data_IF_433424356745
#
_entry.id   IF_433424356745
#
_cell.length_a   1.000
_cell.length_b   1.000
_cell.length_c   1.000
_cell.angle_alpha   90.00
_cell.angle_beta   90.00
_cell.angle_gamma   90.00
#
_symmetry.space_group_name_H-M   'P 1'
#
loop_
_entity.id
_entity.type
_entity.pdbx_description
1 polymer ?
#
# COMPACT_ATOMS: atom_id res chain seq x y z
N UNK A 1 1.12 -14.84 -25.41
CA UNK A 1 2.39 -13.50 -24.79
C UNK A 1 1.83 -12.39 -25.43
N UNK A 2 1.55 -12.84 -27.02
CA UNK A 2 0.78 -11.32 -27.52
C UNK A 2 -0.67 -10.76 -26.93
N UNK A 3 -1.66 -12.10 -26.68
CA UNK A 3 -2.63 -11.72 -26.47
C UNK A 3 -2.53 -10.91 -24.81
N UNK A 4 -1.39 -11.70 -23.94
CA UNK A 4 -1.24 -10.83 -22.55
C UNK A 4 -1.19 -9.54 -22.81
N UNK A 5 -0.01 -8.98 -23.47
CA UNK A 5 0.66 -7.78 -23.32
C UNK A 5 -0.35 -6.80 -24.11
N UNK A 6 -1.47 -7.13 -24.89
CA UNK A 6 -2.78 -6.18 -25.65
C UNK A 6 -3.34 -6.06 -24.38
N UNK A 7 -4.29 -6.66 -23.58
CA UNK A 7 -5.00 -6.93 -22.42
C UNK A 7 -4.42 -6.12 -21.40
N UNK A 8 -3.14 -6.28 -21.00
CA UNK A 8 -2.55 -5.54 -19.64
C UNK A 8 -1.96 -4.57 -20.11
N UNK A 9 -1.72 -4.25 -21.67
CA UNK A 9 -0.92 -3.17 -22.30
C UNK A 9 -0.90 -1.43 -20.89
N UNK A 10 -2.00 -1.30 -21.13
CA UNK A 10 -3.13 -0.26 -20.15
C UNK A 10 -2.66 0.01 -18.95
N UNK A 11 -2.58 -1.19 -18.59
CA UNK A 11 -2.65 -1.36 -17.13
C UNK A 11 -0.85 -0.96 -16.74
N UNK A 12 -0.03 -2.22 -17.69
CA UNK A 12 1.33 -2.15 -17.26
C UNK A 12 1.90 -0.46 -17.31
N UNK A 13 1.34 0.26 -18.36
CA UNK A 13 1.84 1.92 -18.40
C UNK A 13 1.24 2.47 -17.62
N UNK A 14 0.02 2.24 -17.30
CA UNK A 14 -0.10 2.86 -16.42
C UNK A 14 0.62 2.72 -14.69
N UNK A 15 1.04 1.57 -14.64
CA UNK A 15 1.66 1.16 -13.04
C UNK A 15 3.22 1.82 -13.39
N UNK A 16 3.98 1.71 -14.49
CA UNK A 16 4.92 1.88 -14.92
C UNK A 16 5.14 3.54 -14.66
N UNK A 17 4.23 4.51 -14.97
CA UNK A 17 3.71 5.64 -15.17
C UNK A 17 3.75 6.56 -13.70
N UNK A 18 3.18 5.49 -13.00
CA UNK A 18 3.13 5.53 -11.35
C UNK A 18 4.53 5.37 -10.55
N UNK A 19 5.11 4.58 -11.39
CA UNK A 19 6.34 3.97 -10.60
C UNK A 19 7.51 5.35 -10.94
N UNK A 20 7.40 5.83 -11.85
CA UNK A 20 8.60 7.07 -12.06
C UNK A 20 8.13 8.25 -11.15
N UNK A 21 6.42 8.91 -11.90
CA UNK A 21 6.01 10.03 -10.65
C UNK A 21 6.52 9.38 -8.82
N UNK A 22 6.51 8.17 -8.97
CA UNK A 22 6.81 7.85 -7.31
C UNK A 22 8.07 8.17 -7.30
N UNK A 23 8.78 7.57 -7.72
CA UNK A 23 10.55 7.84 -7.68
C UNK A 23 10.58 9.32 -7.80
N UNK A 24 10.47 10.08 -8.64
CA UNK A 24 10.24 11.70 -8.75
C UNK A 24 10.26 12.29 -7.43
N UNK A 25 8.79 11.98 -6.80
CA UNK A 25 8.33 12.40 -5.71
C UNK A 25 9.44 12.22 -4.29
N UNK A 26 9.75 10.87 -4.66
CA UNK A 26 10.44 10.83 -3.24
C UNK A 26 11.82 11.42 -3.45
N UNK A 27 12.23 11.95 -4.43
CA UNK A 27 13.99 12.96 -4.86
C UNK A 27 12.91 13.95 -4.49
N UNK A 28 12.11 14.65 -4.77
CA UNK A 28 12.05 16.11 -4.57
C UNK A 28 11.65 16.28 -2.78
N UNK A 29 10.90 15.54 -2.40
CA UNK A 29 10.56 15.38 -1.07
C UNK A 29 11.76 15.06 0.33
N UNK A 30 12.57 13.97 -0.19
CA UNK A 30 13.64 13.73 0.61
C UNK A 30 14.48 14.53 0.26
N UNK A 31 15.11 15.00 -0.53
CA UNK A 31 16.20 16.10 -0.74
C UNK A 31 15.81 17.52 -0.20
N UNK A 32 14.42 17.74 -0.21
CA UNK A 32 13.84 19.25 0.48
C UNK A 32 13.83 18.98 2.00
N UNK A 33 13.68 18.04 2.70
CA UNK A 33 12.88 17.91 3.81
C UNK A 33 14.22 17.51 4.54
N UNK A 34 15.20 16.66 4.04
CA UNK A 34 16.12 15.93 5.12
C UNK A 34 15.29 14.77 5.16
N UNK A 35 16.31 13.52 6.41
CA UNK A 35 16.22 12.75 6.85
C UNK A 35 15.00 12.85 7.95
N UNK A 36 15.42 13.23 8.84
CA UNK A 36 14.49 13.73 9.68
C UNK A 36 13.17 14.31 9.76
N UNK A 37 12.66 14.87 9.01
CA UNK A 37 11.37 15.25 8.60
C UNK A 37 10.81 13.88 7.89
N UNK A 38 11.44 14.11 6.72
CA UNK A 38 10.96 12.62 6.08
C UNK A 38 10.93 11.05 6.74
N UNK A 39 11.80 10.91 7.83
CA UNK A 39 11.22 9.94 9.00
C UNK A 39 9.70 10.25 9.31
N UNK A 40 9.92 11.36 9.95
CA UNK A 40 8.24 11.88 10.69
C UNK A 40 7.16 12.02 9.51
N UNK A 41 7.70 11.94 8.49
CA UNK A 41 6.57 11.91 7.29
C UNK A 41 5.98 10.33 7.56
N UNK A 42 7.05 9.72 7.50
CA UNK A 42 7.05 8.63 7.25
C UNK A 42 5.87 7.62 8.49
N UNK A 43 6.21 8.12 9.81
CA UNK A 43 5.69 7.59 10.49
C UNK A 43 4.24 8.05 10.92
N UNK A 44 3.97 9.11 10.56
CA UNK A 44 2.08 9.72 10.74
C UNK A 44 1.71 9.20 9.35
N UNK A 45 2.34 8.69 8.20
CA UNK A 45 1.50 8.21 7.35
C UNK A 45 1.32 6.51 7.49
N UNK A 46 2.28 6.01 8.19
CA UNK A 46 2.08 4.35 8.47
C UNK A 46 1.30 4.41 9.58
N UNK A 47 0.89 5.70 10.88
CA UNK A 47 0.09 5.27 11.68
C UNK A 47 -1.66 5.66 11.12
N UNK A 48 -1.54 6.48 10.31
CA UNK A 48 -3.04 7.06 9.17
C UNK A 48 -3.12 5.34 8.28
N UNK A 49 -2.27 5.29 7.90
CA UNK A 49 -2.10 4.21 6.69
C UNK A 49 -3.05 3.09 7.67
N UNK A 50 -2.98 2.68 8.55
CA UNK A 50 -2.89 0.87 9.80
C UNK A 50 -4.14 1.42 9.82
N UNK A 51 -4.77 2.32 10.65
CA UNK A 51 -6.16 2.71 11.09
C UNK A 51 -7.13 2.67 9.70
N UNK A 52 -6.90 3.64 8.82
CA UNK A 52 -7.67 3.41 7.49
C UNK A 52 -7.73 2.18 7.22
N UNK A 53 -6.70 1.33 6.93
CA UNK A 53 -6.29 0.30 6.16
C UNK A 53 -6.90 -0.88 6.67
N UNK A 54 -7.10 -1.03 7.96
CA UNK A 54 -7.50 -2.23 8.70
C UNK A 54 -9.35 -2.09 8.67
N UNK A 55 -9.06 -0.58 8.93
CA UNK A 55 -10.90 -0.43 9.08
C UNK A 55 -11.38 -0.56 7.80
N UNK A 56 -10.72 -0.11 6.72
CA UNK A 56 -11.12 -0.16 5.28
C UNK A 56 -11.97 -1.24 4.81
N UNK A 57 -13.06 -1.06 4.01
CA UNK A 57 -14.23 -2.17 4.00
C UNK A 57 -14.15 -3.16 2.69
N UNK A 58 -13.14 -2.66 2.02
CA UNK A 58 -12.74 -3.52 0.67
C UNK A 58 -13.88 -3.00 -0.03
N UNK A 59 -14.39 -2.15 -0.42
CA UNK A 59 -15.66 -2.53 -1.16
C UNK A 59 -15.64 -2.71 -2.53
N UNK A 60 -14.22 -2.15 -3.31
CA UNK A 60 -14.27 -3.08 -4.30
C UNK A 60 -14.42 -4.47 -4.41
N UNK A 61 -13.83 -5.35 -3.84
CA UNK A 61 -14.08 -6.65 -3.34
C UNK A 61 -15.97 -7.14 -3.46
N UNK A 62 -16.62 -6.28 -2.47
CA UNK A 62 -18.11 -6.40 -2.29
C UNK A 62 -17.74 -6.11 -3.76
N UNK A 63 -18.23 -5.43 -4.37
CA UNK A 63 -18.52 -4.97 -5.62
C UNK A 63 -18.44 -5.43 -6.89
N UNK A 64 -17.31 -6.05 -6.59
CA UNK A 64 -16.84 -7.63 -7.50
C UNK A 64 -17.73 -8.55 -7.55
N UNK A 65 -18.15 -8.81 -6.80
CA UNK A 65 -18.75 -10.31 -6.13
C UNK A 65 -20.43 -10.00 -6.09
N UNK A 66 -20.76 -8.86 -6.64
CA UNK A 66 -22.12 -8.68 -6.24
C UNK A 66 -22.90 -8.15 -7.58
N UNK A 67 -23.38 -9.04 -8.15
CA UNK A 67 -24.09 -8.68 -8.98
C UNK A 67 -24.90 -7.67 -9.50
N UNK A 68 -25.61 -6.98 -8.53
CA UNK A 68 -25.83 -5.63 -8.47
C UNK A 68 -25.06 -4.65 -7.80
N UNK A 69 -23.55 -4.47 -7.83
CA UNK A 69 -22.70 -3.60 -8.16
C UNK A 69 -22.90 -2.48 -8.21
N UNK A 70 -23.59 -2.11 -9.81
CA UNK A 70 -24.06 -1.03 -10.43
C UNK A 70 -25.57 -0.48 -10.02
N UNK A 71 -26.25 -0.61 -8.94
CA UNK A 71 -27.49 -0.33 -8.71
C UNK A 71 -27.54 1.02 -7.87
N UNK A 72 -27.87 1.95 -8.08
CA UNK A 72 -27.98 2.86 -7.28
C UNK A 72 -28.15 2.90 -5.79
N UNK A 73 -28.66 2.25 -5.19
CA UNK A 73 -29.02 2.01 -3.94
C UNK A 73 -28.05 1.26 -3.09
N UNK A 74 -27.37 0.11 -4.02
CA UNK A 74 -25.60 -0.15 -3.62
C UNK A 74 -24.89 0.76 -3.30
N UNK A 75 -24.59 1.80 -4.73
CA UNK A 75 -23.63 2.35 -4.58
C UNK A 75 -23.59 3.67 -3.47
N UNK A 76 -25.23 4.03 -3.04
CA UNK A 76 -24.97 4.57 -1.92
C UNK A 76 -24.81 4.25 -1.08
N UNK A 77 -25.41 2.90 -0.48
CA UNK A 77 -24.82 1.91 0.54
C UNK A 77 -23.62 1.79 0.86
N UNK A 78 -22.37 1.91 -0.21
CA UNK A 78 -21.23 1.39 -0.35
C UNK A 78 -20.28 2.99 0.17
N UNK A 79 -20.82 3.81 -0.63
CA UNK A 79 -20.25 5.12 0.09
C UNK A 79 -20.58 5.44 1.44
N UNK A 80 -21.59 5.53 1.61
CA UNK A 80 -22.12 5.90 2.83
C UNK A 80 -21.47 4.68 4.20
N UNK A 81 -21.05 3.81 4.01
CA UNK A 81 -20.35 2.58 4.28
C UNK A 81 -19.01 3.04 4.74
N UNK A 82 -18.31 3.49 3.31
CA UNK A 82 -17.08 3.83 3.55
C UNK A 82 -16.91 5.00 4.31
N UNK A 83 -17.81 5.99 4.40
CA UNK A 83 -17.85 7.26 5.44
C UNK A 83 -17.77 7.12 6.81
N UNK A 84 -19.03 6.38 7.12
CA UNK A 84 -18.81 5.77 8.40
C UNK A 84 -17.28 5.31 8.58
N UNK A 85 -17.27 3.97 8.16
CA UNK A 85 -15.26 3.78 8.27
C UNK A 85 -14.28 4.51 8.41
N UNK A 86 -14.51 5.49 7.46
CA UNK A 86 -13.61 6.29 7.38
C UNK A 86 -13.33 7.22 9.07
N UNK A 87 -14.69 7.63 9.13
CA UNK A 87 -14.93 8.76 10.91
C UNK A 87 -14.55 7.78 11.68
N UNK A 88 -14.81 6.48 11.72
CA UNK A 88 -14.26 5.75 12.53
C UNK A 88 -12.95 5.22 12.53
N UNK A 89 -11.72 5.12 11.47
CA UNK A 89 -10.53 5.29 11.42
C UNK A 89 -9.76 6.60 11.97
N UNK A 90 -10.63 7.80 11.52
CA UNK A 90 -10.22 9.12 12.06
C UNK A 90 -10.11 9.12 13.24
N UNK A 91 -11.41 8.99 14.05
CA UNK A 91 -11.32 8.72 15.90
C UNK A 91 -10.38 7.84 16.11
N UNK A 92 -9.83 6.07 15.14
CA UNK A 92 -8.82 5.54 16.22
C UNK A 92 -7.59 5.89 15.95
N UNK A 93 -7.22 6.70 14.48
CA UNK A 93 -5.75 7.94 14.76
C UNK A 93 -5.68 8.40 16.00
N UNK A 94 -6.99 9.51 16.13
CA UNK A 94 -6.97 10.46 17.44
C UNK A 94 -6.74 10.04 18.74
N UNK A 95 -7.33 8.71 18.55
CA UNK A 95 -7.23 7.85 19.70
C UNK A 95 -6.13 7.72 20.28
N UNK A 96 -5.06 7.02 19.00
CA UNK A 96 -3.80 6.74 19.22
C UNK A 96 -3.07 7.50 19.44
N UNK A 97 -3.37 8.69 19.05
CA UNK A 97 -2.27 9.93 19.12
C UNK A 97 -2.42 10.65 20.53
N UNK A 98 -3.14 10.33 21.07
CA UNK A 98 -4.02 11.05 22.22
C UNK A 98 -3.64 10.22 23.52
N UNK A 99 -3.31 8.81 23.01
CA UNK A 99 -2.89 7.60 23.96
C UNK A 99 -1.57 7.42 24.16
N UNK A 100 -0.64 8.13 23.09
CA UNK A 100 0.89 8.42 23.13
C UNK A 100 1.33 9.66 23.52
N UNK A 101 0.48 10.19 24.48
CA UNK A 101 0.76 11.84 24.25
C UNK A 101 2.36 12.42 25.34
N UNK A 102 3.16 11.88 25.45
CA UNK A 102 4.12 12.54 26.22
C UNK A 102 5.80 11.36 26.56
N UNK A 103 5.74 10.60 25.85
CA UNK A 103 7.28 10.72 25.87
C UNK A 103 7.84 10.77 24.75
N UNK A 104 8.63 12.05 24.27
CA UNK A 104 9.69 12.29 23.17
C UNK A 104 9.37 12.14 22.01
N UNK A 105 8.41 11.16 21.48
CA UNK A 105 8.21 10.71 20.46
C UNK A 105 6.96 11.48 20.09
N UNK A 106 5.94 12.09 20.66
CA UNK A 106 4.94 13.23 19.85
C UNK A 106 4.71 14.05 21.38
N UNK A 107 5.98 15.51 21.11
CA UNK A 107 5.15 16.64 21.42
C UNK A 107 3.62 17.25 20.70
N UNK A 108 3.13 16.14 20.64
CA UNK A 108 1.57 16.76 20.63
C UNK A 108 0.73 17.45 21.88
N UNK A 109 1.38 18.38 22.18
CA UNK A 109 0.32 19.80 22.70
C UNK A 109 -0.67 20.05 22.11
N UNK A 110 -0.37 19.96 20.82
CA UNK A 110 -1.39 20.17 19.55
C UNK A 110 -1.35 19.36 18.56
N UNK A 111 -2.07 18.60 18.06
CA UNK A 111 -2.52 18.04 16.64
C UNK A 111 -2.06 19.16 15.82
N UNK A 112 -0.81 19.14 15.04
CA UNK A 112 -0.81 20.16 14.09
C UNK A 112 -2.31 20.00 12.65
N UNK A 113 -2.95 21.38 13.06
CA UNK A 113 -3.81 21.49 11.80
C UNK A 113 -3.80 20.64 10.09
N UNK A 114 -3.22 20.72 10.15
CA UNK A 114 -2.40 20.13 8.63
C UNK A 114 -2.89 19.07 8.40
N UNK A 115 -2.31 18.15 9.79
CA UNK A 115 -2.48 16.60 9.81
C UNK A 115 -3.99 16.71 10.36
N UNK A 116 -4.76 16.86 10.94
CA UNK A 116 -6.26 16.85 10.96
C UNK A 116 -7.01 17.19 9.60
N UNK A 117 -6.80 18.09 9.16
CA UNK A 117 -6.81 18.16 7.44
C UNK A 117 -6.91 17.23 6.35
N UNK A 118 -5.70 16.87 6.74
CA UNK A 118 -5.47 15.53 5.71
C UNK A 118 -5.81 14.33 6.02
N UNK A 119 -6.24 13.70 7.35
CA UNK A 119 -7.10 13.10 8.55
C UNK A 119 -8.70 12.68 7.77
N UNK A 120 -8.99 14.32 7.68
CA UNK A 120 -10.23 14.53 7.39
C UNK A 120 -10.68 14.45 6.33
N UNK A 121 -9.64 14.88 5.32
CA UNK A 121 -10.04 14.46 3.65
C UNK A 121 -9.37 13.08 3.53
N UNK A 122 -8.87 12.08 3.82
CA UNK A 122 -8.75 10.77 3.96
C UNK A 122 -10.42 10.07 4.00
N UNK A 123 -11.33 10.93 4.70
CA UNK A 123 -12.62 9.76 4.80
C UNK A 123 -13.28 10.09 3.38
N UNK A 124 -13.08 11.13 2.59
CA UNK A 124 -14.03 11.63 1.31
C UNK A 124 -13.08 10.32 0.40
N UNK A 125 -11.30 10.45 0.65
CA UNK A 125 -10.74 9.52 -0.71
C UNK A 125 -11.33 8.22 -0.23
N UNK A 126 -12.12 7.74 0.24
CA UNK A 126 -11.96 5.90 0.27
C UNK A 126 -12.95 5.80 -0.48
N UNK A 127 -13.95 6.71 -1.04
CA UNK A 127 -14.70 6.40 -2.29
C UNK A 127 -14.37 6.53 -3.45
N UNK A 128 -13.16 6.23 -3.45
CA UNK A 128 -12.45 5.82 -4.35
C UNK A 128 -12.19 4.07 -4.85
N UNK A 129 -12.42 3.59 -3.64
CA UNK A 129 -12.16 2.33 -3.77
C UNK A 129 -13.68 1.79 -3.90
N UNK A 130 -15.20 2.03 -4.24
CA UNK A 130 -16.03 1.93 -4.57
C UNK A 130 -16.18 2.13 -6.17
N UNK A 131 -14.89 3.14 -6.27
CA UNK A 131 -15.42 3.63 -7.90
C UNK A 131 -14.39 2.54 -8.73
N UNK A 132 -13.09 2.14 -7.77
CA UNK A 132 -12.56 0.97 -8.30
C UNK A 132 -13.06 -0.40 -8.70
N UNK A 133 -14.23 -0.51 -7.62
CA UNK A 133 -14.42 -1.72 -7.65
C UNK A 133 -15.81 -2.24 -9.02
N UNK A 134 -16.60 -0.81 -9.08
CA UNK A 134 -17.48 -0.78 -10.18
C UNK A 134 -16.62 -0.86 -11.58
N UNK A 135 -15.61 -0.01 -11.99
CA UNK A 135 -14.46 -0.32 -12.99
C UNK A 135 -14.11 -1.89 -13.24
N UNK A 136 -13.83 -2.49 -12.30
CA UNK A 136 -12.97 -3.83 -12.54
C UNK A 136 -14.55 -4.78 -12.70
N UNK A 137 -15.26 -4.22 -11.74
CA UNK A 137 -16.55 -5.27 -11.95
C UNK A 137 -17.44 -4.74 -13.83
N UNK A 138 -17.21 -3.78 -14.48
CA UNK A 138 -17.52 -3.37 -15.70
C UNK A 138 -15.87 -3.67 -17.21
N UNK A 139 -15.27 -4.55 -15.67
CA UNK A 139 -14.16 -4.68 -17.20
C UNK A 139 -13.58 -3.64 -17.69
N UNK A 140 -13.89 -1.97 -17.28
CA UNK A 140 -13.49 -1.30 -18.08
C UNK A 140 -11.96 -0.77 -17.61
N UNK A 141 -11.35 -1.19 -17.76
CA UNK A 141 -9.74 -1.47 -17.65
C UNK A 141 -8.54 -0.13 -17.66
N UNK A 142 -9.53 0.40 -19.50
CA UNK A 142 -9.53 1.81 -19.63
C UNK A 142 -9.65 3.04 -18.49
N UNK A 143 -10.86 3.05 -18.37
CA UNK A 143 -10.87 4.02 -17.90
C UNK A 143 -10.13 3.82 -16.07
N UNK A 144 -10.16 2.81 -15.91
CA UNK A 144 -9.56 2.46 -14.60
C UNK A 144 -8.20 2.86 -14.53
N UNK A 145 -7.24 2.70 -15.50
CA UNK A 145 -5.79 2.82 -15.77
C UNK A 145 -5.82 4.94 -15.56
N UNK A 146 -6.81 5.27 -16.40
CA UNK A 146 -6.38 6.55 -16.74
C UNK A 146 -6.88 7.15 -15.00
N UNK A 147 -8.42 6.68 -14.75
CA UNK A 147 -7.89 7.55 -13.51
C UNK A 147 -7.22 7.50 -12.16
N UNK A 148 -6.38 6.29 -12.04
CA UNK A 148 -5.43 5.41 -11.50
C UNK A 148 -3.73 6.82 -11.81
N UNK A 149 -3.63 7.14 -12.80
CA UNK A 149 -2.80 7.65 -13.42
C UNK A 149 -2.93 9.47 -13.13
N UNK A 150 -4.14 9.85 -13.16
CA UNK A 150 -4.72 11.11 -13.19
C UNK A 150 -4.52 11.46 -11.55
N UNK A 151 -4.50 10.38 -10.84
CA UNK A 151 -4.61 10.66 -9.32
C UNK A 151 -3.51 10.66 -8.83
N UNK A 152 -2.85 9.60 -9.60
CA UNK A 152 -0.92 10.13 -9.69
C UNK A 152 -0.65 11.21 -9.71
N UNK A 153 -0.66 11.78 -10.98
CA UNK A 153 -0.32 12.76 -11.28
C UNK A 153 -0.83 14.17 -11.03
N UNK A 154 -2.10 13.98 -10.48
CA UNK A 154 -2.25 15.42 -9.49
C UNK A 154 -1.87 15.67 -8.09
N UNK A 155 -1.62 14.39 -7.51
CA UNK A 155 -0.53 13.67 -6.18
C UNK A 155 0.92 14.58 -6.79
N UNK A 156 1.52 13.81 -7.38
CA UNK A 156 2.44 14.42 -7.63
C UNK A 156 2.70 16.11 -7.84
N UNK A 157 2.03 17.13 -8.74
CA UNK A 157 2.00 18.16 -8.82
C UNK A 157 1.15 19.10 -7.76
N UNK A 158 1.01 18.44 -6.60
CA UNK A 158 0.40 19.36 -6.07
C UNK A 158 1.62 18.96 -4.86
N UNK A 159 2.44 18.22 -4.81
CA UNK A 159 3.23 17.98 -3.88
C UNK A 159 4.20 18.90 -4.15
N UNK A 160 4.52 18.72 -5.38
CA UNK A 160 5.99 19.54 -6.00
C UNK A 160 5.69 21.10 -5.87
N UNK A 161 4.49 21.20 -6.21
CA UNK A 161 4.16 22.99 -6.45
C UNK A 161 4.45 23.53 -4.74
N UNK A 162 3.87 22.84 -3.88
CA UNK A 162 3.68 23.37 -2.29
C UNK A 162 5.10 22.81 -1.67
N UNK A 163 5.84 21.95 -1.97
CA UNK A 163 6.67 21.93 -1.34
C UNK A 163 8.24 22.63 -2.31
N UNK A 164 7.90 23.20 -3.62
CA UNK A 164 9.01 24.96 -4.19
C UNK A 164 8.48 25.76 -3.63
N UNK A 165 7.43 26.25 -2.64
CA UNK A 165 6.73 27.37 -2.40
C UNK A 165 7.16 27.40 -0.24
N UNK A 166 7.31 25.92 0.39
CA UNK A 166 7.67 26.27 0.86
C UNK A 166 8.15 24.77 1.45
N UNK A 167 9.30 24.54 1.89
CA UNK A 167 10.18 23.35 2.35
C UNK A 167 9.37 22.88 3.54
N UNK A 168 8.13 22.28 4.08
CA UNK A 168 8.03 22.03 4.93
C UNK A 168 7.01 20.91 5.09
N UNK A 169 7.03 20.09 5.84
CA UNK A 169 5.99 18.76 6.67
C UNK A 169 4.75 19.40 6.01
N UNK A 170 4.25 20.71 7.17
CA UNK A 170 2.95 21.30 6.86
C UNK A 170 2.32 21.27 5.17
N UNK A 171 3.46 21.76 4.20
CA UNK A 171 3.13 21.96 2.62
C UNK A 171 2.93 20.51 1.86
N UNK A 172 3.68 19.73 2.71
CA UNK A 172 3.40 18.38 2.19
C UNK A 172 2.26 17.46 2.68
N UNK A 173 1.67 17.71 3.59
CA UNK A 173 0.18 16.98 4.33
C UNK A 173 -1.19 18.16 3.49
N UNK A 174 -0.90 19.39 3.37
CA UNK A 174 -1.66 20.17 2.62
C UNK A 174 -1.85 19.86 0.81
N UNK A 175 -0.29 19.29 0.17
CA UNK A 175 -0.66 18.99 -1.12
C UNK A 175 -1.36 17.93 -1.12
N UNK A 176 -0.96 16.51 -0.26
CA UNK A 176 -1.95 15.38 0.08
C UNK A 176 -3.17 15.87 0.32
N UNK A 177 -3.64 16.59 1.36
CA UNK A 177 -5.15 17.19 1.52
C UNK A 177 -5.71 17.91 0.06
N UNK A 178 -5.00 18.51 -0.51
CA UNK A 178 -6.16 18.69 -1.53
C UNK A 178 -5.98 18.26 -2.82
N UNK A 179 -5.19 17.21 -2.80
CA UNK A 179 -4.85 16.10 -3.50
C UNK A 179 -5.92 15.15 -3.52
N UNK A 180 -6.14 14.67 -2.11
CA UNK A 180 -7.23 13.71 -1.95
C UNK A 180 -8.56 14.68 -2.07
N UNK A 181 -8.96 15.89 -1.72
CA UNK A 181 -10.22 16.58 -2.02
C UNK A 181 -11.10 16.62 -3.68
N UNK A 182 -9.92 17.17 -4.34
CA UNK A 182 -9.90 17.03 -5.65
C UNK A 182 -10.47 15.55 -6.67
N UNK A 183 -9.91 14.69 -6.23
CA UNK A 183 -9.94 13.14 -6.94
C UNK A 183 -11.13 12.70 -6.43
N UNK A 184 -11.03 12.58 -5.26
CA UNK A 184 -12.80 12.73 -4.65
C UNK A 184 -13.84 13.18 -4.90
N UNK A 185 -13.92 14.50 -5.31
CA UNK A 185 -14.90 15.60 -5.92
C UNK A 185 -14.65 14.65 -7.24
N UNK A 186 -13.87 14.35 -8.26
CA UNK A 186 -13.94 14.03 -9.96
C UNK A 186 -14.32 12.82 -9.32
N UNK A 187 -13.94 11.81 -8.81
CA UNK A 187 -14.73 10.44 -8.52
C UNK A 187 -16.34 10.50 -8.24
N UNK A 188 -16.53 11.36 -7.18
CA UNK A 188 -17.95 11.50 -6.82
C UNK A 188 -18.98 12.11 -7.79
N UNK A 189 -18.13 13.12 -9.17
CA UNK A 189 -18.83 13.48 -9.95
C UNK A 189 -19.03 11.90 -11.25
N UNK A 190 -17.62 11.29 -11.60
CA UNK A 190 -18.27 10.26 -12.11
C UNK A 190 -18.99 9.11 -11.69
N UNK A 191 -18.66 9.14 -10.22
CA UNK A 191 -19.85 7.63 -9.47
C UNK A 191 -21.05 8.07 -10.16
N UNK A 192 -21.88 9.69 -9.77
CA UNK A 192 -22.94 10.00 -10.26
C UNK A 192 -23.20 10.00 -11.29
N UNK A 193 -22.69 9.69 -12.88
CA UNK A 193 -23.03 9.92 -14.31
C UNK A 193 -22.91 7.80 -14.44
N UNK A 194 -21.99 7.18 -13.17
CA UNK A 194 -22.35 5.97 -13.73
C UNK A 194 -23.02 5.14 -13.28
N UNK A 195 -24.19 5.75 -12.49
CA UNK A 195 -25.76 5.01 -11.53
C UNK A 195 -26.21 5.11 -12.42
N UNK A 196 -26.61 3.49 -12.33
CA UNK A 196 -28.08 3.08 -13.69
C UNK A 196 -29.38 3.38 -12.84
N UNK A 197 -30.08 3.85 -13.34
CA UNK A 197 -31.47 4.32 -12.84
C UNK A 197 -32.57 3.05 -12.38
N UNK A 198 -32.05 1.82 -12.80
CA UNK A 198 -32.85 0.58 -12.41
C UNK A 198 -33.19 0.33 -10.78
N UNK A 199 -34.54 0.03 -10.70
CA UNK A 199 -35.16 -0.36 -9.50
C UNK A 199 -34.26 -1.63 -8.67
N UNK A 200 -33.57 -1.71 -8.18
CA UNK A 200 -33.11 -2.98 -7.18
C UNK A 200 -32.33 -2.57 -5.82
N UNK A 201 -33.66 -2.64 -4.96
CA UNK A 201 -33.65 -1.60 -3.94
C UNK A 201 -33.00 -2.54 -2.67
N UNK A 202 -30.91 -2.66 -2.80
CA UNK A 202 -30.52 -3.30 -1.52
C UNK A 202 -30.31 -2.66 -0.40
N UNK A 203 -30.93 -2.67 0.98
CA UNK A 203 -31.18 -1.74 1.78
C UNK A 203 -29.88 -1.54 2.08
N UNK A 204 -29.86 -0.47 3.19
CA UNK A 204 -27.79 -0.40 4.07
C UNK A 204 -27.60 -1.57 4.83
N UNK A 205 -28.79 -1.37 5.50
CA UNK A 205 -29.02 -3.22 6.53
C UNK A 205 -28.14 -4.41 6.07
N UNK A 206 -28.96 -4.66 4.32
CA UNK A 206 -28.24 -6.12 3.84
C UNK A 206 -27.27 -5.49 3.27
N UNK A 207 -26.41 -4.40 3.19
CA UNK A 207 -25.36 -4.29 2.27
C UNK A 207 -23.90 -4.68 3.56
N UNK A 208 -24.16 -4.30 4.80
CA UNK A 208 -24.15 -4.35 6.08
C UNK A 208 -23.78 -5.63 6.32
N UNK A 209 -24.53 -6.53 6.07
CA UNK A 209 -24.90 -7.88 6.47
C UNK A 209 -23.72 -8.50 5.21
N UNK A 210 -24.25 -8.59 4.35
CA UNK A 210 -22.64 -8.64 2.89
C UNK A 210 -21.41 -8.36 3.81
N UNK A 211 -21.29 -6.79 3.65
CA UNK A 211 -20.05 -6.46 4.47
C UNK A 211 -19.41 -7.23 5.81
N UNK A 212 -20.17 -7.94 6.41
CA UNK A 212 -19.99 -8.20 7.61
C UNK A 212 -19.76 -9.82 7.48
N UNK A 213 -20.24 -10.94 7.16
CA UNK A 213 -19.92 -11.96 5.93
C UNK A 213 -18.33 -11.97 5.57
N UNK A 214 -18.29 -10.95 4.16
CA UNK A 214 -16.87 -10.90 3.85
C UNK A 214 -15.99 -10.01 4.52
N UNK A 215 -16.02 -9.86 5.82
CA UNK A 215 -15.08 -8.77 6.94
C UNK A 215 -14.67 -10.29 7.12
N UNK A 216 -14.95 -11.26 7.74
CA UNK A 216 -14.43 -12.45 8.73
C UNK A 216 -12.91 -13.12 7.51
N UNK A 217 -14.00 -13.39 6.18
CA UNK A 217 -12.58 -14.06 5.49
C UNK A 217 -11.72 -13.69 4.75
N UNK A 218 -11.90 -12.07 4.30
CA UNK A 218 -11.01 -11.50 2.85
C UNK A 218 -10.32 -10.08 3.63
N UNK A 219 -10.85 -9.42 5.06
CA UNK A 219 -10.33 -8.75 5.73
C UNK A 219 -9.54 -9.28 6.71
N UNK A 220 -9.75 -10.36 7.51
CA UNK A 220 -8.66 -10.56 8.49
C UNK A 220 -6.84 -10.91 7.84
N UNK A 221 -7.44 -11.75 6.89
CA UNK A 221 -5.87 -11.92 6.22
C UNK A 221 -5.64 -10.87 5.67
N UNK A 222 -5.69 -9.58 5.66
CA UNK A 222 -5.52 -8.94 4.94
C UNK A 222 -4.53 -7.38 6.13
N UNK A 223 -5.99 -7.67 7.09
CA UNK A 223 -5.31 -6.80 7.95
C UNK A 223 -4.27 -7.11 8.91
N UNK A 224 -4.18 -8.55 9.27
CA UNK A 224 -2.73 -8.87 9.51
C UNK A 224 -1.63 -8.68 8.80
N UNK A 225 -1.91 -8.47 7.22
CA UNK A 225 -0.92 -8.60 6.83
C UNK A 225 -0.02 -7.07 6.40
N UNK A 226 -1.06 -6.29 7.13
CA UNK A 226 -0.64 -4.97 6.82
C UNK A 226 0.33 -4.29 7.98
N UNK A 227 -0.13 -4.71 9.02
CA UNK A 227 0.38 -4.56 10.41
C UNK A 227 2.48 -4.09 10.43
N UNK A 228 2.90 -5.86 9.87
CA UNK A 228 3.85 -5.28 9.91
C UNK A 228 4.96 -4.43 8.67
N UNK A 229 3.83 -4.30 7.41
CA UNK A 229 4.36 -2.98 6.50
C UNK A 229 3.76 -1.72 7.15
N UNK A 230 3.74 -1.27 8.07
CA UNK A 230 3.43 -0.18 8.31
C UNK A 230 4.07 0.47 9.89
N UNK A 231 3.81 -0.74 10.79
CA UNK A 231 4.01 -0.41 11.88
C UNK A 231 5.69 -0.31 11.94
N UNK A 232 6.32 -1.65 11.10
CA UNK A 232 8.23 -0.90 10.79
C UNK A 232 9.12 0.32 10.93
N UNK A 233 8.39 1.45 10.08
CA UNK A 233 8.71 2.65 10.35
C UNK A 233 8.06 3.53 11.72
N UNK A 234 7.01 3.22 12.17
CA UNK A 234 6.47 3.90 13.47
C UNK A 234 7.65 2.90 14.38
N UNK A 235 7.62 1.91 14.79
CA UNK A 235 8.52 1.30 15.86
C UNK A 235 9.94 1.73 15.50
N UNK A 236 10.56 2.01 14.24
CA UNK A 236 11.98 3.04 14.56
C UNK A 236 11.72 3.77 15.05
N UNK A 237 10.91 4.46 14.57
CA UNK A 237 10.67 5.71 15.02
C UNK A 237 10.99 5.75 16.70
N UNK A 238 9.77 5.07 17.56
CA UNK A 238 9.68 4.81 18.71
C UNK A 238 11.06 4.28 19.73
N UNK A 239 12.02 3.80 18.98
CA UNK A 239 12.91 2.66 19.56
C UNK A 239 14.33 3.21 19.54
N UNK A 240 14.34 3.75 18.54
CA UNK A 240 15.72 4.73 18.02
C UNK A 240 15.28 6.12 18.04
N UNK A 241 14.96 6.72 16.68
CA UNK A 241 14.80 7.93 16.33
C UNK A 241 14.57 8.28 14.90
N UNK A 242 13.93 9.34 14.32
CA UNK A 242 13.29 9.79 13.46
C UNK A 242 14.23 9.92 12.24
N UNK A 243 15.51 10.20 12.16
CA UNK A 243 16.53 9.61 11.15
C UNK A 243 16.27 8.72 10.48
N UNK A 244 16.90 7.21 11.54
CA UNK A 244 16.75 6.15 11.44
C UNK A 244 15.57 5.68 10.86
N UNK A 245 14.42 6.36 11.10
CA UNK A 245 12.91 6.69 10.14
C UNK A 245 12.90 7.06 8.89
N UNK A 246 13.78 7.73 8.75
CA UNK A 246 13.69 8.32 7.28
C UNK A 246 14.53 7.66 6.61
N UNK A 247 15.79 7.11 7.19
CA UNK A 247 16.92 6.33 6.39
C UNK A 247 16.35 4.66 5.65
N UNK A 248 15.57 4.04 6.68
CA UNK A 248 14.54 2.96 6.68
C UNK A 248 13.87 2.98 5.51
N UNK A 249 13.12 4.18 5.75
CA UNK A 249 11.92 4.48 4.84
C UNK A 249 12.56 4.42 3.25
N UNK A 250 13.47 5.67 2.79
CA UNK A 250 14.07 5.26 1.57
C UNK A 250 14.82 3.84 0.70
N UNK A 251 15.32 3.27 1.97
CA UNK A 251 15.89 1.55 2.03
C UNK A 251 14.37 0.83 1.33
N UNK A 252 13.35 1.28 2.07
CA UNK A 252 12.38 0.62 1.45
C UNK A 252 11.28 0.93 0.12
N UNK A 253 11.37 2.23 -0.06
CA UNK A 253 11.00 2.97 -0.81
C UNK A 253 11.97 2.48 -2.16
N UNK A 254 13.13 2.51 -2.30
CA UNK A 254 13.75 2.10 -2.99
C UNK A 254 13.63 0.44 -4.11
N UNK A 255 12.96 -0.21 -3.07
CA UNK A 255 12.56 -1.50 -3.22
C UNK A 255 11.15 -1.90 -3.91
N UNK A 256 10.19 -0.92 -3.37
CA UNK A 256 8.67 -0.75 -4.11
C UNK A 256 8.56 -0.99 -5.63
N UNK A 257 9.34 -0.63 -6.54
CA UNK A 257 9.69 -1.42 -7.61
C UNK A 257 9.33 -3.18 -8.39
N UNK A 258 9.86 -3.90 -6.96
CA UNK A 258 9.26 -4.85 -7.10
C UNK A 258 7.98 -5.45 -6.91
N UNK A 259 7.68 -4.44 -6.27
CA UNK A 259 6.06 -4.74 -5.61
C UNK A 259 4.84 -4.35 -7.16
N UNK A 260 5.83 -3.36 -8.04
CA UNK A 260 4.82 -3.07 -9.03
C UNK A 260 5.22 -4.07 -9.87
N UNK A 261 6.05 -4.68 -10.33
CA UNK A 261 6.43 -6.02 -11.01
C UNK A 261 5.03 -7.25 -10.47
N UNK A 262 5.00 -7.03 -9.28
CA UNK A 262 4.30 -8.22 -9.05
C UNK A 262 3.06 -7.79 -9.46
N UNK A 263 2.41 -6.70 -9.13
CA UNK A 263 1.23 -6.29 -9.42
C UNK A 263 1.08 -6.36 -10.42
N UNK A 264 2.01 -6.26 -11.86
CA UNK A 264 1.92 -6.27 -13.23
C UNK A 264 1.66 -7.93 -13.85
N UNK A 265 2.28 -8.88 -12.64
CA UNK A 265 2.37 -10.02 -13.04
C UNK A 265 0.90 -10.68 -12.81
N UNK A 266 0.41 -10.35 -11.50
CA UNK A 266 -0.68 -10.89 -11.20
C UNK A 266 -2.02 -11.34 -11.80
N UNK A 267 -2.60 -10.59 -13.06
CA UNK A 267 -3.58 -10.77 -13.86
C UNK A 267 -3.37 -12.23 -14.68
N UNK A 268 -1.77 -11.78 -14.72
CA UNK A 268 -1.46 -13.32 -15.67
C UNK A 268 -1.85 -14.51 -15.04
N UNK A 269 -1.10 -14.33 -14.00
CA UNK A 269 -0.68 -15.48 -13.11
C UNK A 269 -2.30 -15.84 -13.01
N UNK A 270 -2.98 -15.27 -12.47
CA UNK A 270 -4.64 -15.79 -11.99
C UNK A 270 -4.95 -16.44 -13.10
N UNK A 271 -4.87 -16.12 -14.65
CA UNK A 271 -5.59 -16.45 -15.99
C UNK A 271 -5.06 -17.42 -15.92
N UNK A 272 -3.42 -18.31 -15.97
CA UNK A 272 -2.50 -18.61 -15.87
C UNK A 272 -3.76 -20.08 -15.24
N UNK A 273 -3.53 -19.93 -13.87
CA UNK A 273 -4.35 -20.59 -12.95
C UNK A 273 -5.52 -21.22 -13.29
N UNK A 274 -6.33 -20.08 -13.64
CA UNK A 274 -7.61 -20.82 -14.02
C UNK A 274 -7.71 -21.69 -15.09
N UNK A 275 -6.62 -21.33 -16.00
CA UNK A 275 -6.87 -22.10 -17.55
C UNK A 275 -6.08 -23.85 -17.38
N UNK A 276 -5.14 -23.60 -16.49
CA UNK A 276 -4.30 -25.23 -15.93
C UNK A 276 -4.39 -25.34 -14.42
N UNK A 277 -4.94 -25.59 -13.83
CA UNK A 277 -4.37 -25.84 -12.08
C UNK A 277 -3.46 -26.47 -11.99
N UNK A 278 -2.83 -27.44 -13.00
CA UNK A 278 -1.86 -28.46 -12.55
C UNK A 278 -0.11 -27.74 -13.16
N UNK A 279 -0.94 -26.34 -13.59
CA UNK A 279 0.94 -25.21 -14.14
C UNK A 279 1.65 -25.37 -13.51
N UNK A 280 2.90 -25.81 -14.01
CA UNK A 280 4.29 -25.80 -12.86
C UNK A 280 4.85 -24.05 -13.09
N UNK A 281 3.89 -23.82 -11.71
CA UNK A 281 4.92 -22.78 -10.87
C UNK A 281 5.92 -22.92 -10.26
N UNK A 282 6.75 -24.04 -10.20
CA UNK A 282 8.54 -24.04 -9.93
C UNK A 282 9.18 -23.66 -10.94
N UNK A 283 8.57 -24.55 -12.32
CA UNK A 283 9.86 -23.80 -14.04
C UNK A 283 9.35 -22.80 -13.92
N UNK A 284 8.35 -21.96 -13.90
CA UNK A 284 8.37 -20.68 -13.99
C UNK A 284 9.24 -19.87 -12.76
N UNK A 285 9.30 -20.15 -11.56
CA UNK A 285 9.89 -19.21 -10.89
C UNK A 285 11.52 -19.64 -11.18
N UNK A 286 12.08 -20.62 -11.21
CA UNK A 286 13.48 -21.23 -11.58
C UNK A 286 13.73 -20.55 -13.07
N UNK A 287 12.77 -20.47 -14.21
CA UNK A 287 12.85 -19.89 -15.69
C UNK A 287 12.76 -18.53 -16.27
N UNK A 288 12.03 -17.83 -14.83
CA UNK A 288 11.85 -16.30 -15.51
C UNK A 288 11.95 -15.81 -14.31
N UNK A 289 11.52 -15.87 -13.10
CA UNK A 289 11.76 -15.43 -11.55
C UNK A 289 13.55 -15.20 -11.32
N UNK A 290 13.51 -16.02 -10.94
CA UNK A 290 14.74 -16.32 -10.71
C UNK A 290 15.90 -15.24 -10.72
N UNK A 291 15.81 -15.49 -12.59
CA UNK A 291 16.96 -14.71 -13.41
C UNK A 291 16.78 -13.17 -13.35
N UNK A 292 15.63 -12.83 -13.13
CA UNK A 292 15.27 -11.51 -13.13
C UNK A 292 15.59 -10.82 -11.27
N UNK A 293 15.55 -11.91 -10.71
CA UNK A 293 15.61 -11.83 -9.05
C UNK A 293 17.40 -11.71 -8.72
N UNK A 294 18.14 -12.61 -9.70
CA UNK A 294 19.42 -12.50 -9.64
C UNK A 294 20.28 -11.18 -10.07
N UNK A 295 19.73 -10.67 -11.34
CA UNK A 295 19.66 -8.91 -11.72
C UNK A 295 19.31 -8.73 -11.08
N UNK A 296 18.22 -7.91 -10.10
CA UNK A 296 18.16 -7.51 -9.51
C UNK A 296 19.13 -7.14 -8.23
N UNK A 297 19.45 -8.29 -7.54
CA UNK A 297 20.79 -8.26 -6.63
C UNK A 297 22.21 -8.11 -7.16
N UNK A 298 22.32 -8.06 -8.22
CA UNK A 298 23.22 -7.76 -8.85
C UNK A 298 23.26 -6.54 -8.95
N UNK A 299 22.00 -5.24 -9.77
CA UNK A 299 21.84 -4.12 -10.01
C UNK A 299 22.09 -3.52 -8.43
N UNK A 300 21.05 -3.76 -7.74
CA UNK A 300 21.24 -3.25 -6.34
C UNK A 300 22.40 -3.44 -5.49
N UNK A 301 23.24 -4.15 -5.61
CA UNK A 301 24.66 -4.47 -4.83
C UNK A 301 25.92 -3.61 -5.50
N UNK A 302 25.97 -3.66 -6.91
CA UNK A 302 27.05 -2.51 -7.41
C UNK A 302 26.51 -1.49 -7.49
N UNK A 303 25.31 -0.69 -8.38
CA UNK A 303 24.43 0.46 -7.66
C UNK A 303 23.81 1.08 -7.38
N UNK A 304 23.32 0.40 -5.82
CA UNK A 304 22.41 0.58 -5.00
C UNK A 304 22.69 2.23 -3.88
N UNK A 305 23.62 2.48 -3.86
CA UNK A 305 24.75 3.53 -3.12
C UNK A 305 24.30 4.51 -4.47
N UNK A 306 24.98 4.49 -5.32
CA UNK A 306 24.60 5.56 -6.74
C UNK A 306 22.80 5.66 -6.56
N UNK A 307 22.21 4.99 -6.46
CA UNK A 307 20.69 4.88 -6.99
C UNK A 307 20.20 5.79 -5.54
N UNK A 308 20.89 5.85 -4.61
CA UNK A 308 20.34 6.16 -3.48
C UNK A 308 20.72 7.64 -3.17
N UNK A 309 22.16 8.16 -3.74
CA UNK A 309 22.13 9.52 -4.17
C UNK A 309 21.70 9.92 -5.06
N UNK A 310 21.29 9.21 -6.38
CA UNK A 310 20.64 10.10 -7.38
C UNK A 310 19.41 9.86 -6.47
N UNK A 311 18.56 9.00 -6.49
CA UNK A 311 17.36 9.31 -5.58
C UNK A 311 16.90 10.44 -4.46
N UNK A 312 17.52 9.89 -3.17
CA UNK A 312 17.56 10.84 -2.12
C UNK A 312 18.44 11.73 -1.54
N UNK A 313 19.14 11.51 -2.18
CA UNK A 313 20.84 12.99 -1.84
C UNK A 313 21.43 12.05 -0.97
N UNK A 314 22.95 12.47 -0.42
CA UNK A 314 23.92 11.86 0.04
C UNK A 314 23.47 11.59 1.84
N UNK A 315 22.23 12.58 2.20
CA UNK A 315 21.93 12.36 3.69
C UNK A 315 21.83 11.08 3.82
N UNK A 316 20.79 10.42 2.64
CA UNK A 316 20.27 8.57 2.80
C UNK A 316 21.40 7.98 2.78
N UNK A 317 22.75 7.86 2.38
CA UNK A 317 23.88 7.26 2.37
C UNK A 317 23.37 5.73 3.09
N UNK A 318 23.28 6.05 4.49
CA UNK A 318 22.97 5.10 5.04
C UNK A 318 21.94 4.06 4.55
N UNK A 319 21.14 4.21 3.70
CA UNK A 319 19.85 3.58 3.38
C UNK A 319 20.03 2.72 2.72
N UNK A 320 21.79 1.96 2.38
CA UNK A 320 22.23 0.80 1.22
C UNK A 320 22.00 -0.07 2.28
N UNK A 321 22.68 -0.13 3.22
CA UNK A 321 22.72 -1.89 4.16
C UNK A 321 20.84 -2.63 4.38
N UNK A 322 20.08 -1.52 4.93
CA UNK A 322 18.95 -1.57 5.16
C UNK A 322 18.47 -1.99 3.54
N UNK A 323 18.53 -1.55 2.75
CA UNK A 323 17.90 -1.93 1.54
C UNK A 323 18.23 -2.73 1.06
N UNK A 324 19.93 -3.47 1.31
CA UNK A 324 20.32 -5.18 0.91
C UNK A 324 19.68 -5.95 1.73
N UNK A 325 19.40 -5.84 2.92
CA UNK A 325 18.75 -6.76 3.48
C UNK A 325 17.50 -6.72 3.16
N UNK A 326 16.30 -5.53 2.91
CA UNK A 326 15.08 -5.74 2.73
C UNK A 326 14.73 -6.72 1.20
N UNK A 327 15.86 -6.17 0.82
CA UNK A 327 15.78 -6.72 -0.99
C UNK A 327 15.60 -8.59 -0.58
N UNK A 328 16.64 -8.78 0.16
CA UNK A 328 16.69 -10.41 0.30
C UNK A 328 15.34 -10.94 0.73
N UNK A 329 14.76 -10.13 1.87
CA UNK A 329 12.99 -10.33 2.23
C UNK A 329 11.98 -10.34 0.98
N UNK A 330 12.03 -9.47 0.19
CA UNK A 330 11.00 -9.16 -0.86
C UNK A 330 11.56 -10.20 -2.27
N UNK A 331 12.53 -9.87 -2.68
CA UNK A 331 12.77 -11.48 -3.45
C UNK A 331 12.48 -12.66 -3.27
N UNK A 332 12.32 -12.91 -1.67
CA UNK A 332 11.71 -14.12 -1.54
C UNK A 332 10.05 -13.73 -1.69
N UNK A 333 9.42 -12.90 -1.12
CA UNK A 333 8.23 -12.88 -1.71
C UNK A 333 7.82 -13.15 -3.25
N UNK A 334 8.78 -11.93 -3.93
CA UNK A 334 8.94 -12.11 -5.47
C UNK A 334 8.73 -13.67 -5.88
N UNK A 335 9.35 -14.29 -5.78
CA UNK A 335 9.71 -15.61 -6.70
C UNK A 335 8.65 -16.48 -5.94
N UNK A 336 8.04 -16.47 -5.08
CA UNK A 336 6.60 -16.99 -4.55
C UNK A 336 5.44 -16.02 -4.67
N UNK A 337 5.35 -15.44 -5.63
CA UNK A 337 3.87 -14.20 -4.98
C UNK A 337 2.44 -15.01 -5.81
N UNK A 338 3.14 -16.46 -6.28
CA UNK A 338 1.90 -17.18 -7.04
C UNK A 338 1.58 -17.65 -5.96
N UNK A 339 1.89 -18.27 -4.72
CA UNK A 339 1.26 -19.14 -3.88
C UNK A 339 0.39 -18.51 -3.28
N UNK A 340 -0.09 -17.25 -3.20
CA UNK A 340 -1.04 -16.58 -3.19
C UNK A 340 -2.61 -16.48 -3.67
N UNK A 341 -2.27 -16.56 -5.05
CA UNK A 341 -2.99 -16.67 -6.04
C UNK A 341 -3.40 -18.37 -5.65
N UNK A 342 -2.42 -19.20 -6.11
CA UNK A 342 -3.10 -20.64 -5.68
C UNK A 342 -3.86 -20.70 -4.46
N UNK A 343 -3.35 -20.43 -3.69
CA UNK A 343 -3.63 -20.60 -1.98
C UNK A 343 -5.67 -20.00 -2.14
N UNK A 344 -5.64 -18.94 -3.06
CA UNK A 344 -7.03 -18.65 -3.35
C UNK A 344 -7.81 -19.75 -3.57
N UNK A 345 -7.55 -19.68 -5.19
CA UNK A 345 -7.99 -20.59 -6.00
C UNK A 345 -8.22 -22.21 -4.99
N UNK A 346 -7.46 -22.74 -4.64
CA UNK A 346 -8.21 -23.89 -4.11
C UNK A 346 -8.56 -23.55 -2.88
N UNK A 347 -9.62 -22.81 -2.51
CA UNK A 347 -9.67 -22.91 -1.37
C UNK A 347 -8.96 -22.70 0.17
N UNK A 348 -7.80 -22.92 -0.51
CA UNK A 348 -6.86 -22.43 1.02
C UNK A 348 -6.28 -21.43 1.36
N UNK A 349 -7.65 -20.75 1.67
CA UNK A 349 -7.43 -19.17 2.05
C UNK A 349 -6.49 -19.15 3.43
N UNK A 350 -7.08 -19.99 4.43
CA UNK A 350 -6.75 -20.07 5.89
C UNK A 350 -5.40 -20.57 5.91
N UNK A 351 -4.75 -21.26 4.99
CA UNK A 351 -3.32 -21.68 5.18
C UNK A 351 -2.13 -20.11 4.71
N UNK A 352 -3.23 -19.24 3.97
CA UNK A 352 -2.33 -17.90 3.23
C UNK A 352 -2.33 -17.06 4.57
N UNK A 353 -3.46 -17.17 5.53
CA UNK A 353 -3.98 -16.19 6.72
C UNK A 353 -3.04 -16.69 7.84
N UNK A 354 -2.72 -17.87 8.17
CA UNK A 354 -1.92 -18.41 8.89
C UNK A 354 0.10 -18.38 8.41
N UNK A 355 -0.07 -18.21 7.42
CA UNK A 355 1.48 -17.49 7.04
C UNK A 355 1.44 -15.99 7.40
N UNK A 356 0.58 -15.06 6.92
CA UNK A 356 0.44 -13.90 7.53
C UNK A 356 0.77 -13.57 8.97
N UNK A 357 -0.09 -14.25 9.69
CA UNK A 357 -0.08 -14.81 11.25
C UNK A 357 1.31 -15.10 11.60
N UNK A 358 1.99 -15.69 11.20
CA UNK A 358 3.31 -16.31 11.26
C UNK A 358 4.28 -15.04 11.08
N UNK A 359 4.36 -14.24 9.78
CA UNK A 359 4.98 -13.08 9.72
C UNK A 359 4.55 -12.12 11.05
N UNK A 360 3.43 -11.74 11.26
CA UNK A 360 3.48 -11.00 12.40
C UNK A 360 3.79 -11.11 13.45
N UNK A 361 3.69 -12.65 13.93
CA UNK A 361 4.43 -12.95 15.31
C UNK A 361 5.85 -12.91 15.20
N UNK A 362 6.31 -13.63 13.96
CA UNK A 362 7.40 -12.95 14.14
C UNK A 362 8.16 -12.08 14.01
N UNK A 363 7.66 -11.14 13.56
CA UNK A 363 8.52 -9.89 12.90
C UNK A 363 8.27 -8.64 14.72
N UNK A 364 6.91 -8.68 15.35
CA UNK A 364 6.88 -8.67 16.86
C UNK A 364 7.83 -9.34 17.74
N UNK A 365 7.89 -10.38 17.42
CA UNK A 365 8.84 -10.94 18.61
C UNK A 365 10.63 -10.65 18.21
N UNK A 366 10.78 -10.62 16.85
CA UNK A 366 12.04 -10.51 16.54
C UNK A 366 12.37 -8.83 16.34
N UNK A 367 11.59 -7.68 15.91
CA UNK A 367 11.85 -6.58 15.93
C UNK A 367 12.21 -5.66 17.13
N UNK A 368 11.89 -5.98 18.75
CA UNK A 368 12.23 -4.75 19.77
C UNK A 368 13.81 -5.46 20.18
N UNK A 369 14.05 -7.21 20.09
CA UNK A 369 15.86 -7.22 20.28
C UNK A 369 16.39 -7.00 19.01
N UNK A 370 16.27 -6.84 17.71
CA UNK A 370 16.99 -6.85 16.84
C UNK A 370 17.19 -5.20 16.60
N UNK A 371 16.69 -4.08 17.14
CA UNK A 371 16.24 -3.02 16.99
C UNK A 371 17.44 -2.13 17.79
N UNK A 372 17.18 -2.92 19.34
CA UNK A 372 18.04 -2.51 20.16
C UNK A 372 19.46 -2.65 19.99
N UNK A 373 19.73 -4.05 19.04
CA UNK A 373 20.81 -4.50 19.01
C UNK A 373 22.21 -3.78 17.23
N UNK A 374 20.76 -3.33 16.74
CA UNK A 374 21.54 -3.08 15.27
C UNK A 374 20.53 -1.71 14.64
N UNK A 375 20.07 -1.16 15.55
CA UNK A 375 19.46 0.19 15.12
C UNK A 375 18.34 -0.42 13.75
N UNK A 376 18.04 0.95 12.64
CA UNK A 376 17.18 0.39 11.47
C UNK A 376 17.62 -0.68 10.93
N UNK A 377 18.99 -1.16 11.07
CA UNK A 377 19.52 -2.44 9.96
C UNK A 377 18.62 -3.41 10.57
N UNK A 378 18.43 -3.48 12.03
CA UNK A 378 17.81 -4.63 12.88
C UNK A 378 16.30 -4.45 12.53
N UNK A 379 15.79 -3.46 12.15
CA UNK A 379 13.90 -3.46 11.58
C UNK A 379 14.26 -4.38 10.58
N UNK A 380 15.04 -4.09 9.61
CA UNK A 380 15.11 -4.68 7.60
C UNK A 380 15.15 -6.09 8.14
N UNK A 381 16.18 -6.50 8.90
CA UNK A 381 16.47 -7.88 9.49
C UNK A 381 15.14 -8.74 9.92
N UNK A 382 14.22 -7.96 10.74
CA UNK A 382 13.16 -8.18 10.81
C UNK A 382 11.86 -8.53 10.39
N UNK A 383 11.96 -7.42 9.48
CA UNK A 383 10.99 -7.49 8.66
C UNK A 383 11.57 -8.14 7.14
N UNK A 384 12.74 -9.18 7.03
CA UNK A 384 12.88 -9.79 6.16
C UNK A 384 12.44 -11.91 6.50
N UNK A 385 13.37 -11.47 7.88
CA UNK A 385 13.34 -12.89 8.17
C UNK A 385 11.79 -13.26 8.63
N UNK A 386 10.69 -12.30 8.46
CA UNK A 386 9.05 -12.50 9.07
C UNK A 386 8.54 -12.77 6.93
N UNK A 387 8.94 -12.14 6.41
CA UNK A 387 8.59 -12.18 4.95
C UNK A 387 9.13 -13.62 4.74
N UNK A 388 10.44 -14.18 5.03
CA UNK A 388 11.10 -15.78 4.26
C UNK A 388 9.83 -16.46 5.34
N UNK A 389 9.85 -16.32 6.56
CA UNK A 389 9.19 -17.33 7.24
C UNK A 389 7.77 -17.37 7.42
N UNK A 390 6.67 -16.66 6.40
CA UNK A 390 5.75 -16.74 5.50
C UNK A 390 5.78 -17.54 4.42
N UNK A 391 7.09 -17.46 3.66
CA UNK A 391 6.72 -17.96 2.35
C UNK A 391 7.39 -19.65 2.34
N UNK A 392 8.13 -19.53 3.61
CA UNK A 392 8.39 -21.14 3.73
C UNK A 392 7.15 -21.68 4.21
N UNK A 393 6.27 -21.46 4.97
CA UNK A 393 5.03 -21.89 5.13
C UNK A 393 4.39 -22.23 4.28
N UNK A 394 3.84 -21.02 3.76
CA UNK A 394 2.90 -21.02 2.33
C UNK A 394 3.57 -22.14 1.28
N UNK A 395 4.43 -22.60 0.88
CA UNK A 395 5.10 -23.34 0.22
C UNK A 395 5.21 -24.58 0.43
#
# INVERSE_FOLDING_TARGET
MKSFLNETKELVTSQGLIAVLAIVQVRIVATSLGPEDYGLIGIYLGIIALCFRILNSRNSDLVLINSKSTDKEFIKSAILFEIILGLVSCSAVYAIIFLFPSNNFFNFTSTPNYLFLFIFTRIFFNIFEVFRGILTYKGDMKTYSFVESFSNIVRFSFVVILISIDTSIKSFFYALSMHQLLVSLVIFILLLKNINKQKASISFVDYFKLSKLNFYKIRTDQGIGLIPTHLDVVIIGYFADFYSAGIYRIAKKLIDPINYLIVAFSPWMLNKINEDKRYNFKKLTFKILFPIAISLIIFYYFFGDTFIELIAGKEFSDSYIPMLILLVGFLSYFLTFWTRHFLFLNNLIFKHTIGRIINLFVFLITSPYLITNFGFNGIALAVSIAIIFQKIYEF
#
